data_IF_914915674435
#
_entry.id   IF_914915674435
#
_cell.length_a   1.000
_cell.length_b   1.000
_cell.length_c   1.000
_cell.angle_alpha   90.00
_cell.angle_beta   90.00
_cell.angle_gamma   90.00
#
_symmetry.space_group_name_H-M   'P 1'
#
loop_
_entity.id
_entity.type
_entity.pdbx_description
1 polymer ?
#
# COMPACT_ATOMS: atom_id res chain seq x y z
N UNK A 1 -1.95 16.41 13.43
CA UNK A 1 -2.36 16.14 12.13
C UNK A 1 -3.97 15.37 13.12
N UNK A 2 -4.86 15.69 12.86
CA UNK A 2 -6.30 15.61 13.50
C UNK A 2 -7.31 14.78 12.79
N UNK A 3 -7.11 13.57 12.34
CA UNK A 3 -8.46 12.99 11.21
C UNK A 3 -8.20 11.76 11.27
N UNK A 4 -9.38 10.57 10.80
CA UNK A 4 -9.17 9.24 10.86
C UNK A 4 -8.23 9.49 10.00
N UNK A 5 -7.15 8.30 10.51
CA UNK A 5 -6.37 7.61 8.71
C UNK A 5 -6.82 6.20 8.21
N UNK A 6 -6.43 5.91 7.73
CA UNK A 6 -6.71 4.47 6.87
C UNK A 6 -5.11 3.82 6.61
N UNK A 7 -5.36 2.54 7.53
CA UNK A 7 -3.80 2.05 7.00
C UNK A 7 -4.10 0.34 5.96
N UNK A 8 -3.05 0.15 4.90
CA UNK A 8 -3.12 -0.60 4.15
C UNK A 8 -2.25 -1.92 4.09
N UNK A 9 -2.43 -3.03 4.05
CA UNK A 9 -0.91 -3.55 3.42
C UNK A 9 -1.38 -3.89 1.89
N UNK A 10 -0.44 -3.81 0.96
CA UNK A 10 -0.69 -4.09 -0.64
C UNK A 10 0.31 -4.96 -0.70
N UNK A 11 0.06 -5.79 -1.98
CA UNK A 11 0.68 -7.05 -2.26
C UNK A 11 0.79 -6.53 -3.71
N UNK A 12 1.87 -6.52 -4.38
CA UNK A 12 2.08 -6.94 -5.29
C UNK A 12 3.70 -7.24 -6.11
N UNK A 13 4.06 -7.54 -7.22
CA UNK A 13 5.59 -7.72 -7.61
C UNK A 13 6.04 -6.44 -7.44
N UNK A 14 6.88 -6.11 -7.17
CA UNK A 14 7.58 -4.93 -6.76
C UNK A 14 6.94 -3.73 -5.82
N UNK A 15 5.85 -4.49 -5.25
CA UNK A 15 4.98 -3.19 -4.46
C UNK A 15 5.14 -1.87 -3.97
N UNK A 16 6.96 -1.96 -3.46
CA UNK A 16 7.15 -0.88 -2.56
C UNK A 16 7.44 0.12 -3.60
N UNK A 17 7.85 -0.04 -4.88
CA UNK A 17 8.84 0.85 -5.84
C UNK A 17 7.52 1.14 -6.70
N UNK A 18 6.72 0.33 -6.87
CA UNK A 18 5.00 0.64 -7.79
C UNK A 18 4.41 1.47 -6.75
N UNK A 19 4.38 1.52 -5.28
CA UNK A 19 3.30 2.14 -4.49
C UNK A 19 4.17 3.23 -4.46
N UNK A 20 5.65 3.57 -4.58
CA UNK A 20 6.30 4.96 -4.61
C UNK A 20 5.87 5.98 -5.56
N UNK A 21 6.26 5.38 -6.99
CA UNK A 21 5.87 5.61 -8.32
C UNK A 21 4.61 6.47 -7.97
N UNK A 22 3.69 5.55 -7.76
CA UNK A 22 1.94 6.19 -7.98
C UNK A 22 2.13 6.63 -7.03
N UNK A 23 2.25 7.44 -5.80
CA UNK A 23 2.30 8.40 -4.65
C UNK A 23 3.25 9.62 -5.44
N UNK A 24 4.39 9.41 -6.06
CA UNK A 24 4.72 10.50 -6.85
C UNK A 24 6.28 10.77 -5.90
N UNK A 25 6.68 12.00 -5.70
CA UNK A 25 7.70 13.17 -5.24
C UNK A 25 7.02 13.54 -4.04
N UNK A 26 8.13 13.31 -3.01
CA UNK A 26 7.54 13.58 -1.39
C UNK A 26 7.18 15.14 -1.67
N UNK A 27 7.54 16.07 -2.54
CA UNK A 27 7.59 17.77 -2.03
C UNK A 27 6.48 17.44 -3.35
N UNK A 28 5.24 18.30 -2.95
CA UNK A 28 4.31 18.30 -3.68
C UNK A 28 4.25 19.19 -4.94
N UNK A 29 5.07 20.70 -5.09
CA UNK A 29 5.71 21.20 -5.66
C UNK A 29 6.14 20.36 -7.37
N UNK A 30 7.18 19.45 -6.42
CA UNK A 30 7.97 18.73 -7.45
C UNK A 30 7.19 18.11 -8.26
N UNK A 31 6.01 17.53 -7.32
CA UNK A 31 5.22 16.50 -8.33
C UNK A 31 4.26 16.83 -8.78
N UNK A 32 4.16 18.04 -8.58
CA UNK A 32 3.37 18.48 -9.73
C UNK A 32 3.80 18.77 -10.89
N UNK A 33 4.95 18.95 -10.97
CA UNK A 33 6.17 19.53 -12.37
C UNK A 33 6.33 18.57 -13.10
N UNK A 34 7.00 17.41 -12.42
CA UNK A 34 7.84 16.00 -12.89
C UNK A 34 6.82 15.38 -13.30
N UNK A 35 5.71 14.72 -12.31
CA UNK A 35 4.43 13.67 -12.30
C UNK A 35 3.07 14.00 -12.18
N UNK A 36 2.31 14.81 -12.83
CA UNK A 36 1.35 15.75 -12.63
C UNK A 36 0.04 15.05 -11.94
N UNK A 37 0.27 14.08 -12.61
CA UNK A 37 -0.99 12.67 -12.18
C UNK A 37 -1.10 11.84 -11.20
N UNK A 38 0.56 11.67 -10.50
CA UNK A 38 0.15 10.77 -9.23
C UNK A 38 -0.35 11.92 -8.37
N UNK A 39 -0.64 10.59 -6.95
CA UNK A 39 -1.93 11.11 -5.93
C UNK A 39 -1.18 12.37 -5.39
N UNK A 40 0.39 12.56 -5.03
CA UNK A 40 0.75 13.95 -4.39
C UNK A 40 0.58 15.01 -5.14
N UNK A 41 0.68 14.73 -5.89
CA UNK A 41 0.61 16.00 -7.67
C UNK A 41 -0.90 16.61 -7.17
N UNK A 42 -1.85 15.40 -7.64
CA UNK A 42 -3.21 15.90 -7.75
C UNK A 42 -3.93 16.12 -6.14
N UNK A 43 -3.51 15.55 -5.34
CA UNK A 43 -4.21 15.91 -4.05
C UNK A 43 -3.19 16.54 -2.86
N UNK A 44 -1.83 16.55 -3.01
CA UNK A 44 -1.05 17.14 -1.94
C UNK A 44 -1.72 18.75 -1.79
N UNK A 45 -1.64 19.17 -0.18
CA UNK A 45 -1.23 20.69 -0.11
C UNK A 45 -0.36 21.21 0.23
N UNK A 46 0.63 20.32 1.05
CA UNK A 46 1.77 21.07 1.70
C UNK A 46 2.76 19.73 1.85
N UNK A 47 4.05 19.72 1.82
CA UNK A 47 4.82 19.05 1.68
C UNK A 47 4.56 18.05 3.15
N UNK A 48 3.82 18.50 4.11
CA UNK A 48 3.61 17.72 5.04
C UNK A 48 1.92 17.18 5.31
N UNK A 49 1.75 17.89 4.30
CA UNK A 49 -0.20 17.04 3.69
C UNK A 49 0.37 16.61 2.84
N UNK A 50 0.66 15.61 2.28
CA UNK A 50 0.82 15.36 1.04
C UNK A 50 0.08 13.70 0.51
N UNK A 51 -1.43 13.62 1.55
CA UNK A 51 -2.11 12.68 1.57
C UNK A 51 -1.66 10.79 1.36
N UNK A 52 -0.18 11.03 1.67
CA UNK A 52 0.04 9.10 1.23
C UNK A 52 1.29 9.22 1.96
N UNK A 53 1.57 8.11 2.89
CA UNK A 53 2.28 7.91 3.46
C UNK A 53 2.90 6.25 2.65
N UNK A 54 3.85 6.09 2.62
CA UNK A 54 4.35 4.39 2.02
C UNK A 54 5.74 4.09 2.28
N UNK A 55 5.83 2.75 2.54
CA UNK A 55 7.26 2.46 3.02
C UNK A 55 8.61 2.79 1.94
N UNK A 56 9.86 2.45 2.23
CA UNK A 56 10.48 2.98 1.37
C UNK A 56 11.39 1.86 1.17
N UNK A 57 11.96 0.40 1.98
CA UNK A 57 12.13 -0.53 2.14
C UNK A 57 11.46 -1.87 2.76
N UNK A 58 11.83 -3.23 2.21
CA UNK A 58 11.20 -4.36 2.87
C UNK A 58 11.50 -4.12 4.44
N UNK A 59 12.57 -3.80 5.15
CA UNK A 59 12.68 -3.47 6.55
C UNK A 59 11.59 -2.51 6.84
N UNK A 60 11.62 -1.58 6.41
CA UNK A 60 10.43 -0.15 6.86
C UNK A 60 9.45 -0.99 6.96
N UNK A 61 8.78 -1.69 5.44
CA UNK A 61 6.93 -2.02 5.84
C UNK A 61 7.84 -3.32 6.62
N UNK A 62 7.84 -4.17 6.76
CA UNK A 62 7.82 -5.32 7.66
C UNK A 62 7.72 -4.29 9.19
N UNK A 63 8.15 -3.49 9.25
CA UNK A 63 8.35 -2.77 11.02
C UNK A 63 6.70 -1.71 10.92
N UNK A 64 6.67 -1.17 9.53
CA UNK A 64 5.29 -0.45 10.13
C UNK A 64 3.76 -1.43 9.68
N UNK A 65 3.64 -2.91 9.00
CA UNK A 65 3.15 -3.59 9.28
C UNK A 65 2.96 -4.33 10.39
N UNK A 66 3.60 -4.48 11.02
CA UNK A 66 3.95 -5.26 12.67
C UNK A 66 3.01 -4.17 13.61
N UNK A 67 3.73 -2.94 13.19
CA UNK A 67 3.01 -1.42 14.29
C UNK A 67 1.64 -1.66 13.87
N UNK A 68 1.15 -1.47 12.74
CA UNK A 68 -0.35 -1.20 12.19
C UNK A 68 -1.30 -2.51 12.41
N UNK A 69 -0.83 -3.87 12.26
CA UNK A 69 -1.76 -5.03 12.30
C UNK A 69 -0.86 -6.14 12.96
N UNK A 70 -0.53 -6.06 14.32
CA UNK A 70 0.12 -6.83 14.84
C UNK A 70 -0.10 -8.26 15.03
N UNK A 71 -1.88 -8.77 14.42
CA UNK A 71 -1.96 -9.87 14.26
C UNK A 71 -1.90 -10.22 12.82
N UNK A 72 -1.58 -9.86 11.86
CA UNK A 72 -1.16 -9.96 10.29
C UNK A 72 0.15 -10.34 10.30
N UNK A 73 0.79 -11.38 9.70
CA UNK A 73 1.79 -12.31 9.77
C UNK A 73 2.26 -12.29 8.07
N UNK A 74 3.00 -11.86 7.43
CA UNK A 74 3.69 -11.51 6.07
C UNK A 74 4.42 -12.80 5.94
N UNK A 75 4.77 -13.45 6.57
CA UNK A 75 5.58 -14.87 6.31
C UNK A 75 4.47 -16.01 6.13
N UNK A 76 2.67 -15.76 6.95
CA UNK A 76 1.90 -16.67 6.85
C UNK A 76 1.27 -16.49 5.16
N UNK A 77 1.36 -15.25 5.43
CA UNK A 77 0.38 -14.35 3.92
C UNK A 77 1.40 -15.62 2.59
N UNK A 78 2.55 -15.23 2.50
CA UNK A 78 3.54 -15.42 1.16
C UNK A 78 3.39 -17.06 1.60
N UNK A 79 2.94 -17.83 2.16
CA UNK A 79 3.46 -19.12 2.19
C UNK A 79 2.44 -19.78 1.88
N UNK A 80 1.22 -19.06 2.12
CA UNK A 80 -0.10 -19.81 1.45
C UNK A 80 -1.25 -19.10 1.12
N UNK A 81 -0.78 -17.62 0.77
CA UNK A 81 -1.51 -16.98 -0.06
C UNK A 81 -1.08 -16.08 -1.38
N UNK A 82 0.18 -15.67 -1.04
CA UNK A 82 0.82 -15.17 -2.32
C UNK A 82 0.92 -15.92 -4.13
N UNK A 83 0.80 -17.22 -3.77
CA UNK A 83 0.93 -17.83 -4.92
C UNK A 83 -0.91 -18.11 -5.61
N UNK A 84 -1.33 -18.36 -4.49
CA UNK A 84 -3.05 -17.70 -5.65
C UNK A 84 -2.96 -16.08 -5.57
N UNK A 85 -2.72 -14.99 -5.13
CA UNK A 85 -2.33 -13.95 -5.63
C UNK A 85 -2.08 -13.59 -7.07
N UNK A 86 -0.70 -14.54 -7.48
CA UNK A 86 -0.05 -14.26 -8.56
C UNK A 86 -0.95 -14.77 -9.16
N UNK A 87 -1.98 -15.79 -9.03
CA UNK A 87 -2.69 -16.77 -10.00
C UNK A 87 -3.96 -16.14 -10.30
N UNK A 88 -3.92 -14.67 -10.06
CA UNK A 88 -5.05 -13.90 -10.34
C UNK A 88 -6.47 -14.57 -9.08
N UNK A 89 -6.08 -15.06 -8.38
CA UNK A 89 -7.41 -16.20 -7.83
C UNK A 89 -7.97 -15.41 -6.19
N UNK A 90 -7.74 -14.00 -6.44
CA UNK A 90 -8.13 -13.57 -5.04
C UNK A 90 -9.07 -12.54 -5.29
N UNK A 91 -10.61 -12.77 -4.24
CA UNK A 91 -11.29 -11.68 -4.25
C UNK A 91 -11.35 -10.86 -3.22
N UNK A 92 -11.86 -9.72 -3.53
CA UNK A 92 -12.09 -8.62 -2.39
C UNK A 92 -13.53 -8.71 -1.99
N UNK A 93 -13.04 -9.20 -0.07
CA UNK A 93 -14.27 -9.32 0.74
C UNK A 93 -14.40 -7.76 0.89
N UNK A 94 -15.92 -7.35 0.76
CA UNK A 94 -15.73 -6.05 1.06
C UNK A 94 -16.03 -5.62 2.45
N UNK A 95 -17.04 -6.89 2.89
CA UNK A 95 -17.32 -6.20 4.58
C UNK A 95 -16.00 -6.20 5.80
N UNK A 96 -14.85 -7.28 5.15
CA UNK A 96 -13.60 -7.62 6.00
C UNK A 96 -12.62 -6.79 5.20
N UNK A 97 -13.00 -5.59 4.17
CA UNK A 97 -12.03 -4.97 3.46
C UNK A 97 -11.01 -5.30 2.99
N UNK A 98 -10.71 -6.90 3.07
CA UNK A 98 -9.64 -7.71 2.39
C UNK A 98 -9.23 -8.50 1.09
N UNK A 99 -8.38 -8.84 0.54
CA UNK A 99 -8.70 -9.84 -0.51
C UNK A 99 -8.29 -11.08 0.22
N UNK A 100 -9.80 -12.39 -0.19
CA UNK A 100 -9.08 -13.46 0.07
C UNK A 100 -8.83 -14.42 -0.90
N UNK A 101 -8.13 -15.52 -1.32
CA UNK A 101 -8.33 -16.53 -1.85
C UNK A 101 -9.34 -17.08 -2.53
N UNK A 102 -9.75 -17.33 -3.56
CA UNK A 102 -11.04 -18.00 -3.98
C UNK A 102 -11.09 -19.40 -3.72
N UNK A 103 -12.02 -19.87 -2.89
CA UNK A 103 -11.92 -21.29 -2.79
C UNK A 103 -13.10 -21.72 -3.43
N UNK A 104 -12.42 -22.73 -4.39
CA UNK A 104 -13.61 -23.31 -5.47
C UNK A 104 -13.92 -24.74 -4.83
N UNK A 105 -15.23 -24.27 -4.51
CA UNK A 105 -15.88 -25.89 -4.00
C UNK A 105 -16.16 -26.79 -5.30
#
# INVERSE_FOLDING_TARGET
MNGPMRAYVLAREDAITHWRELMGPTKVFRARYTSPLTIRAQYGLTDTRNTTHGSDSAESARREINFFFPDFSQETWMAREELGFRKGRMEYNQKKQIHTLQVHS
#
